data_IF_744156780837
#
_entry.id   IF_744156780837
#
_cell.length_a   1.000
_cell.length_b   1.000
_cell.length_c   1.000
_cell.angle_alpha   90.00
_cell.angle_beta   90.00
_cell.angle_gamma   90.00
#
_symmetry.space_group_name_H-M   'P 1'
#
loop_
_entity.id
_entity.type
_entity.pdbx_description
1 polymer ?
#
# COMPACT_ATOMS: atom_id res chain seq x y z
N UNK A 1 6.75 -23.32 5.22
CA UNK A 1 6.33 -22.74 6.69
C UNK A 1 5.37 -21.55 6.61
N UNK A 2 3.89 -22.22 6.46
CA UNK A 2 2.46 -21.58 5.86
C UNK A 2 2.91 -20.09 6.95
N UNK A 3 3.01 -18.99 6.40
CA UNK A 3 2.50 -17.61 6.56
C UNK A 3 0.82 -17.65 6.82
N UNK A 4 0.54 -16.98 8.55
CA UNK A 4 -0.94 -17.27 8.87
C UNK A 4 -1.47 -16.14 8.75
N UNK A 5 -2.45 -15.93 7.15
CA UNK A 5 -2.85 -13.88 7.50
C UNK A 5 -4.38 -13.66 8.83
N UNK A 6 -3.68 -13.51 9.33
CA UNK A 6 -4.17 -13.10 10.70
C UNK A 6 -5.85 -12.36 10.58
N UNK A 7 -5.44 -11.49 9.84
CA UNK A 7 -6.63 -10.14 9.78
C UNK A 7 -6.40 -9.52 8.32
N UNK A 8 -7.60 -9.35 7.75
CA UNK A 8 -7.61 -8.74 6.21
C UNK A 8 -8.98 -7.19 6.14
N UNK A 9 -8.23 -6.13 6.13
CA UNK A 9 -9.29 -5.40 5.58
C UNK A 9 -9.22 -4.63 4.25
N UNK A 10 -10.61 -4.93 3.96
CA UNK A 10 -10.95 -4.53 2.41
C UNK A 10 -11.42 -3.01 2.27
N UNK A 11 -10.42 -2.37 1.37
CA UNK A 11 -10.26 -0.98 0.78
C UNK A 11 -11.26 -1.07 -0.25
N UNK A 12 -12.19 -0.07 -0.71
CA UNK A 12 -12.89 0.23 -1.52
C UNK A 12 -13.04 2.03 -1.63
N UNK A 13 -12.43 2.44 -2.94
CA UNK A 13 -12.78 4.46 -2.67
C UNK A 13 -11.79 5.18 -2.18
N UNK A 14 -10.13 4.74 -2.10
CA UNK A 14 -9.52 5.12 -1.01
C UNK A 14 -8.39 5.85 -2.10
N UNK A 15 -8.31 6.80 -1.67
CA UNK A 15 -6.76 8.14 -2.52
C UNK A 15 -5.52 7.87 -1.46
N UNK A 16 -4.90 7.28 -2.20
CA UNK A 16 -3.63 7.34 -1.21
C UNK A 16 -2.21 8.23 -2.30
N UNK A 17 -1.48 8.78 -1.70
CA UNK A 17 0.08 9.08 -2.48
C UNK A 17 0.98 7.58 -1.99
N UNK A 18 1.53 7.09 -3.50
CA UNK A 18 2.36 6.10 -3.43
C UNK A 18 3.59 6.99 -3.54
N UNK A 19 4.54 6.05 -2.43
CA UNK A 19 6.17 6.62 -2.46
C UNK A 19 6.87 5.65 -2.92
N UNK A 20 8.38 5.58 -3.18
CA UNK A 20 9.51 4.62 -3.34
C UNK A 20 10.24 4.84 -2.22
N UNK A 21 10.97 3.74 -2.16
CA UNK A 21 12.62 3.19 -1.63
C UNK A 21 12.65 2.44 -2.17
N UNK A 22 14.15 2.04 -1.65
CA UNK A 22 15.12 1.12 -2.55
C UNK A 22 15.31 0.22 -1.14
N UNK A 23 14.70 -1.04 -0.91
CA UNK A 23 15.48 -2.18 0.06
C UNK A 23 16.63 -2.97 -0.47
N UNK A 24 17.19 -3.35 0.27
CA UNK A 24 17.68 -4.97 -0.06
C UNK A 24 17.00 -5.98 -0.17
N UNK A 25 16.91 -6.88 -0.96
CA UNK A 25 16.34 -8.42 -1.05
C UNK A 25 17.12 -9.24 -0.17
N UNK A 26 16.68 -10.14 -0.04
CA UNK A 26 17.67 -11.99 0.96
C UNK A 26 18.69 -11.82 -0.09
N UNK A 27 18.33 -11.62 -1.36
CA UNK A 27 20.28 -11.94 -2.22
C UNK A 27 20.89 -10.93 -2.01
N UNK A 28 20.73 -9.71 -1.24
CA UNK A 28 21.48 -8.68 -1.11
C UNK A 28 21.37 -7.62 -2.30
N UNK A 29 20.10 -7.97 -3.42
CA UNK A 29 19.97 -7.45 -4.57
C UNK A 29 18.95 -5.49 -3.73
N UNK A 30 19.77 -4.88 -4.51
CA UNK A 30 18.97 -3.51 -4.79
C UNK A 30 17.23 -3.62 -4.93
N UNK A 31 16.03 -3.53 -4.50
CA UNK A 31 14.85 -3.77 -5.08
C UNK A 31 14.20 -2.66 -4.95
N UNK A 32 13.46 -1.62 -5.52
CA UNK A 32 12.43 -1.14 -6.21
C UNK A 32 11.40 -1.21 -4.61
N UNK A 33 10.88 -0.43 -3.60
CA UNK A 33 9.70 -1.05 -2.94
C UNK A 33 8.99 0.23 -3.31
N UNK A 34 7.29 -0.30 -3.18
CA UNK A 34 6.44 0.91 -3.24
C UNK A 34 5.85 0.89 -1.70
N UNK A 35 5.59 2.15 -0.97
CA UNK A 35 4.83 2.40 0.75
C UNK A 35 4.25 3.33 0.32
N UNK A 36 3.50 3.55 1.31
CA UNK A 36 2.52 4.14 2.17
C UNK A 36 3.03 5.42 3.16
N UNK A 37 2.86 6.56 3.76
CA UNK A 37 3.47 7.13 4.92
C UNK A 37 1.96 7.29 5.54
N UNK A 38 1.98 7.59 6.69
CA UNK A 38 1.18 8.08 7.79
C UNK A 38 -0.52 7.43 7.44
N UNK A 39 -0.40 6.27 7.21
CA UNK A 39 -1.75 5.33 6.82
C UNK A 39 -2.88 5.32 8.23
N UNK A 40 -3.80 6.06 7.85
CA UNK A 40 -4.92 5.31 8.95
C UNK A 40 -6.08 4.99 8.57
N UNK A 41 -6.34 4.15 8.90
CA UNK A 41 -8.32 3.23 8.60
C UNK A 41 -9.03 3.20 10.50
N UNK A 42 -10.00 3.17 9.98
CA UNK A 42 -10.86 2.11 10.96
C UNK A 42 -11.03 0.70 10.93
N UNK A 43 -10.42 -0.52 11.41
CA UNK A 43 -10.69 -1.40 11.57
C UNK A 43 -11.96 -1.54 12.51
N UNK A 44 -12.91 -2.63 11.35
CA UNK A 44 -14.41 -2.96 12.05
C UNK A 44 -14.25 -3.88 13.08
N UNK A 45 -13.40 -4.64 13.22
CA UNK A 45 -13.59 -6.10 14.19
C UNK A 45 -12.76 -5.74 15.63
N UNK A 46 -11.65 -4.97 15.69
CA UNK A 46 -11.02 -3.93 17.14
C UNK A 46 -11.98 -2.66 17.31
N UNK A 47 -12.70 -2.20 16.50
CA UNK A 47 -13.70 -0.79 16.31
C UNK A 47 -12.57 -0.07 16.56
N UNK A 48 -11.88 0.48 16.36
CA UNK A 48 -10.60 1.48 16.59
C UNK A 48 -10.04 1.93 15.52
N UNK A 49 -9.70 3.11 15.11
CA UNK A 49 -8.71 3.90 14.21
C UNK A 49 -7.59 3.18 14.43
N UNK A 50 -6.49 2.28 13.93
CA UNK A 50 -5.55 2.30 13.51
C UNK A 50 -4.57 3.39 12.29
N UNK A 51 -3.45 3.56 13.19
CA UNK A 51 -2.05 4.32 12.64
C UNK A 51 -1.12 3.80 12.25
N UNK A 52 -0.59 3.59 10.95
CA UNK A 52 0.56 2.66 10.27
C UNK A 52 0.88 4.12 9.64
N UNK A 53 2.28 4.14 10.57
CA UNK A 53 3.46 5.30 10.34
C UNK A 53 3.86 4.63 8.53
N UNK A 54 3.88 3.55 8.75
CA UNK A 54 4.20 2.69 7.17
C UNK A 54 4.10 1.70 6.45
N UNK A 55 3.04 1.15 5.52
CA UNK A 55 2.69 0.28 4.82
C UNK A 55 3.33 0.05 3.45
N UNK A 56 3.54 -1.71 3.11
CA UNK A 56 4.31 -1.71 2.08
C UNK A 56 3.35 -2.10 0.62
N UNK A 57 3.11 -1.79 -0.45
CA UNK A 57 2.43 -1.79 -1.23
C UNK A 57 2.75 -2.40 -2.49
N UNK A 58 1.62 -3.58 -2.75
CA UNK A 58 2.17 -4.89 -3.23
C UNK A 58 0.79 -4.34 -4.90
N UNK A 59 0.83 -4.35 -5.97
CA UNK A 59 0.05 -4.65 -7.22
C UNK A 59 0.10 -5.70 -7.98
N UNK A 60 -1.06 -6.59 -7.63
CA UNK A 60 -1.62 -7.87 -8.24
C UNK A 60 -1.44 -8.42 -9.51
N UNK A 61 -1.60 -7.31 -10.11
CA UNK A 61 -1.83 -6.88 -11.58
C UNK A 61 -0.95 -6.23 -12.69
N UNK A 62 -0.12 -5.69 -12.22
CA UNK A 62 0.56 -4.64 -12.62
C UNK A 62 2.33 -5.69 -13.08
N UNK A 63 2.63 -5.93 -14.13
CA UNK A 63 3.56 -6.71 -14.55
C UNK A 63 4.90 -6.07 -13.94
N UNK A 64 5.65 -6.95 -13.02
CA UNK A 64 6.62 -6.79 -11.77
C UNK A 64 8.04 -6.27 -12.77
N UNK A 65 7.94 -6.21 -14.10
CA UNK A 65 8.84 -6.18 -14.93
C UNK A 65 8.87 -4.40 -14.92
N UNK A 66 7.57 -4.26 -15.18
CA UNK A 66 7.43 -2.50 -15.38
C UNK A 66 6.26 -1.57 -14.96
N UNK A 67 6.39 -1.59 -13.59
CA UNK A 67 5.18 -1.05 -12.73
C UNK A 67 5.52 0.60 -12.89
N UNK A 68 6.65 1.34 -13.60
CA UNK A 68 6.88 2.73 -13.66
C UNK A 68 6.46 3.44 -15.02
N UNK A 69 5.26 2.27 -15.78
CA UNK A 69 4.84 2.52 -17.05
C UNK A 69 3.51 3.52 -16.48
N UNK A 70 2.86 2.30 -15.28
CA UNK A 70 1.74 2.81 -14.54
C UNK A 70 1.65 3.52 -13.27
N UNK A 71 2.79 3.99 -12.65
CA UNK A 71 3.25 4.55 -11.32
C UNK A 71 4.23 5.46 -11.20
N UNK A 72 4.33 6.59 -10.91
CA UNK A 72 5.24 7.63 -10.28
C UNK A 72 5.63 7.88 -9.46
N UNK A 73 6.42 7.69 -8.39
CA UNK A 73 7.17 8.19 -7.33
C UNK A 73 5.90 9.50 -6.74
N UNK A 74 5.27 9.73 -5.75
CA UNK A 74 4.65 10.47 -5.21
C UNK A 74 3.23 10.84 -5.50
N UNK A 75 2.71 10.14 -6.62
CA UNK A 75 1.30 9.69 -7.35
C UNK A 75 0.36 9.69 -6.56
N UNK A 76 -0.68 10.40 -6.91
CA UNK A 76 -2.15 9.96 -5.74
C UNK A 76 -2.48 9.24 -7.12
N UNK A 77 -3.20 8.00 -5.93
CA UNK A 77 -3.96 7.41 -7.08
C UNK A 77 -4.92 7.33 -6.26
N UNK A 78 -6.30 6.56 -6.71
CA UNK A 78 -7.35 5.88 -5.85
C UNK A 78 -7.57 4.44 -6.21
N UNK A 79 -7.12 3.87 -4.95
CA UNK A 79 -7.59 2.00 -4.99
C UNK A 79 -9.13 2.14 -4.85
N UNK A 80 -9.57 1.43 -6.00
CA UNK A 80 -11.12 0.63 -6.21
C UNK A 80 -11.30 -0.28 -5.18
N UNK A 81 -10.02 -1.19 -5.31
CA UNK A 81 -9.93 -2.42 -4.62
C UNK A 81 -8.73 -2.66 -4.06
N UNK A 82 -8.71 -3.01 -3.18
CA UNK A 82 -7.49 -3.59 -2.22
C UNK A 82 -7.42 -4.05 -0.89
N UNK A 83 -6.64 -4.83 -0.65
CA UNK A 83 -6.58 -5.97 1.03
C UNK A 83 -5.53 -5.60 1.89
N UNK A 84 -5.42 -5.20 2.80
CA UNK A 84 -4.21 -4.80 3.51
C UNK A 84 -4.76 -6.35 4.44
N UNK A 85 -3.03 -7.16 4.50
CA UNK A 85 -3.00 -8.48 5.07
C UNK A 85 -1.92 -8.09 6.08
N UNK A 86 -2.24 -8.24 7.19
CA UNK A 86 -1.04 -8.67 8.37
C UNK A 86 -0.02 -9.93 7.46
N UNK A 87 1.09 -9.18 7.47
CA UNK A 87 2.56 -10.62 7.96
C UNK A 87 3.12 -10.60 9.28
N UNK A 88 2.87 -11.34 10.19
CA UNK A 88 3.53 -12.07 11.45
C UNK A 88 5.10 -12.43 10.91
N UNK A 89 5.67 -11.79 10.55
CA UNK A 89 7.07 -12.34 10.64
C UNK A 89 7.74 -12.64 12.17
N UNK A 90 7.77 -14.09 12.24
CA UNK A 90 8.36 -14.53 13.52
C UNK A 90 9.46 -13.75 14.08
N UNK A 91 10.10 -13.13 13.33
CA UNK A 91 11.67 -12.83 13.62
C UNK A 91 11.79 -11.04 13.20
N UNK A 92 10.35 -10.63 12.15
CA UNK A 92 10.97 -8.93 12.05
C UNK A 92 9.43 -8.57 12.52
N UNK A 93 9.35 -7.14 12.77
CA UNK A 93 8.40 -6.50 12.87
C UNK A 93 7.17 -6.76 12.27
N UNK A 94 5.86 -6.58 12.53
CA UNK A 94 4.54 -7.09 12.27
C UNK A 94 4.71 -6.12 11.01
N UNK A 95 4.63 -6.90 10.04
CA UNK A 95 4.41 -5.71 8.39
C UNK A 95 3.42 -5.85 8.26
N UNK A 96 2.42 -4.52 8.03
CA UNK A 96 1.62 -4.58 7.15
C UNK A 96 1.79 -4.64 5.47
N UNK A 97 0.93 -5.38 4.84
CA UNK A 97 1.06 -5.25 3.00
C UNK A 97 -0.72 -5.23 2.45
N UNK A 98 -0.31 -3.28 1.65
CA UNK A 98 -1.70 -3.42 1.00
C UNK A 98 -1.54 -4.03 -0.19
N UNK A 99 -2.51 -4.52 -0.36
CA UNK A 99 -2.42 -5.43 -2.25
C UNK A 99 -3.52 -4.70 -3.03
N UNK A 100 -2.82 -4.09 -3.53
CA UNK A 100 -4.02 -3.33 -4.63
C UNK A 100 -4.51 -4.18 -5.95
N UNK A 101 -5.26 -4.63 -5.80
CA UNK A 101 -6.11 -5.59 -7.00
C UNK A 101 -6.85 -4.37 -8.20
N UNK A 102 -7.41 -3.61 -8.58
CA UNK A 102 -7.65 -2.21 -8.99
C UNK A 102 -7.29 -1.03 -8.38
N UNK A 103 -7.28 -0.15 -9.18
CA UNK A 103 -6.76 1.31 -9.24
C UNK A 103 -7.07 2.01 -10.33
N UNK A 104 -7.16 3.29 -9.88
CA UNK A 104 -6.87 4.10 -11.11
C UNK A 104 -6.06 5.50 -10.60
N UNK A 105 -5.59 5.71 -12.04
CA UNK A 105 -4.83 7.64 -11.38
C UNK A 105 -6.06 8.95 -11.34
N UNK A 106 -6.34 9.45 -10.55
CA UNK A 106 -6.64 10.62 -9.66
C UNK A 106 -6.45 11.34 -11.36
N UNK A 107 -7.42 12.50 -11.84
CA UNK A 107 -7.35 13.62 -12.90
C UNK A 107 -6.59 14.40 -11.93
N UNK A 108 -5.85 15.61 -12.61
CA UNK A 108 -5.37 16.97 -12.10
C UNK A 108 -6.68 17.42 -11.04
N UNK A 109 -7.82 17.43 -11.34
CA UNK A 109 -8.95 18.23 -10.56
C UNK A 109 -8.71 17.28 -9.39
N UNK A 110 -9.33 16.24 -9.50
CA UNK A 110 -9.21 15.44 -8.32
C UNK A 110 -7.55 15.53 -7.59
N UNK A 111 -6.70 15.54 -8.19
CA UNK A 111 -5.32 15.51 -6.80
C UNK A 111 -5.18 16.96 -6.46
N UNK A 112 -5.65 17.99 -6.68
CA UNK A 112 -5.94 19.09 -5.75
C UNK A 112 -7.09 19.35 -5.10
N UNK A 113 -8.10 18.27 -4.91
CA UNK A 113 -9.19 18.05 -3.98
C UNK A 113 -8.20 17.18 -2.67
N UNK A 114 -7.72 16.33 -3.66
CA UNK A 114 -7.09 15.70 -2.00
C UNK A 114 -5.72 16.47 -1.26
N UNK A 115 -5.30 17.37 -1.83
CA UNK A 115 -4.11 18.43 -1.37
C UNK A 115 -4.28 19.58 -0.86
N UNK A 116 -5.65 19.41 -0.55
CA UNK A 116 -6.70 21.00 0.20
C UNK A 116 -6.91 19.93 1.04
N UNK A 117 -7.11 18.58 1.55
CA UNK A 117 -7.89 17.72 2.67
C UNK A 117 -6.98 17.08 3.81
N UNK A 118 -5.37 16.90 3.03
CA UNK A 118 -4.33 16.41 3.41
C UNK A 118 -3.15 17.43 3.72
#
# INVERSE_FOLDING_TARGET
MMEKINNSVIFNNLDIQVKVRYVFNKEQKKVKEWFISDFSFYDQESKQKKFLSQITIKFEHIDEDNPEFFLQPGQIIRINEGIIKLIDNISEKKNYILIIDKFKQLSEKERKDYQQKN
#
